data_IF_970069439516
#
_entry.id   IF_970069439516
#
_cell.length_a   1.000
_cell.length_b   1.000
_cell.length_c   1.000
_cell.angle_alpha   90.00
_cell.angle_beta   90.00
_cell.angle_gamma   90.00
#
_symmetry.space_group_name_H-M   'P 1'
#
loop_
_entity.id
_entity.type
_entity.pdbx_description
1 polymer ?
#
# COMPACT_ATOMS: atom_id res chain seq x y z
N UNK A 1 7.46 -3.85 -24.62
CA UNK A 1 7.21 -3.51 -23.17
C UNK A 1 7.86 -3.85 -21.67
N UNK A 2 7.54 -4.00 -20.71
CA UNK A 2 8.51 -3.97 -19.88
C UNK A 2 9.07 -5.06 -19.60
N UNK A 3 8.23 -6.89 -20.04
CA UNK A 3 8.56 -7.91 -20.04
C UNK A 3 9.97 -8.21 -21.06
N UNK A 4 9.48 -7.36 -22.14
CA UNK A 4 10.69 -7.84 -23.46
C UNK A 4 12.12 -6.84 -23.31
N UNK A 5 11.85 -6.02 -22.15
CA UNK A 5 12.91 -4.81 -21.63
C UNK A 5 13.43 -5.85 -20.83
N UNK A 6 12.94 -6.47 -19.80
CA UNK A 6 13.78 -7.10 -18.79
C UNK A 6 14.19 -7.95 -19.38
N UNK A 7 13.68 -9.28 -19.65
CA UNK A 7 14.21 -10.60 -20.90
C UNK A 7 15.46 -10.45 -21.47
N UNK A 8 15.44 -9.40 -22.37
CA UNK A 8 15.94 -9.10 -23.29
C UNK A 8 17.48 -8.39 -23.06
N UNK A 9 17.31 -7.67 -22.42
CA UNK A 9 18.27 -6.52 -21.49
C UNK A 9 18.91 -6.68 -20.32
N UNK A 10 17.95 -6.64 -19.19
CA UNK A 10 18.29 -7.19 -18.09
C UNK A 10 18.52 -8.56 -17.56
N UNK A 11 17.92 -9.87 -17.41
CA UNK A 11 18.07 -10.89 -17.59
C UNK A 11 19.75 -11.54 -18.35
N UNK A 12 19.98 -10.98 -20.14
CA UNK A 12 21.04 -11.15 -20.79
C UNK A 12 22.12 -10.49 -20.73
N UNK A 13 22.16 -9.29 -19.72
CA UNK A 13 23.27 -8.35 -19.28
C UNK A 13 23.81 -8.93 -17.94
N UNK A 14 23.07 -9.94 -17.50
CA UNK A 14 23.43 -9.98 -15.83
C UNK A 14 24.71 -10.87 -15.51
N UNK A 15 25.52 -10.32 -14.58
CA UNK A 15 26.31 -11.59 -14.55
C UNK A 15 25.98 -13.05 -13.89
N UNK A 16 26.85 -14.03 -14.18
CA UNK A 16 26.98 -15.56 -13.74
C UNK A 16 26.76 -15.63 -12.24
N UNK A 17 25.47 -15.37 -11.57
CA UNK A 17 25.58 -15.24 -9.91
C UNK A 17 24.38 -16.21 -9.50
N UNK A 18 24.12 -16.95 -8.95
CA UNK A 18 23.04 -17.85 -8.66
C UNK A 18 21.94 -16.79 -7.77
N UNK A 19 22.65 -15.49 -6.90
CA UNK A 19 21.77 -15.16 -6.05
C UNK A 19 20.68 -13.79 -7.33
N UNK A 20 21.51 -14.02 -7.93
CA UNK A 20 20.90 -12.39 -9.47
C UNK A 20 20.23 -13.27 -10.40
N UNK A 21 20.27 -14.77 -10.49
CA UNK A 21 19.28 -15.56 -11.36
C UNK A 21 17.99 -15.73 -9.96
N UNK A 22 17.93 -15.99 -8.59
CA UNK A 22 16.79 -15.93 -7.72
C UNK A 22 16.47 -14.52 -7.53
N UNK A 23 16.92 -13.62 -7.73
CA UNK A 23 16.33 -11.99 -7.66
C UNK A 23 15.64 -12.04 -8.49
N UNK A 24 15.84 -12.34 -10.14
CA UNK A 24 15.49 -11.76 -11.04
C UNK A 24 14.09 -13.19 -11.23
N UNK A 25 13.92 -14.18 -11.26
CA UNK A 25 13.13 -15.11 -11.08
C UNK A 25 12.04 -14.63 -10.02
N UNK A 26 12.32 -13.87 -9.05
CA UNK A 26 11.35 -13.23 -8.28
C UNK A 26 10.49 -12.07 -8.66
N UNK A 27 11.09 -11.33 -9.56
CA UNK A 27 10.80 -10.35 -10.14
C UNK A 27 10.02 -10.47 -11.19
N UNK A 28 10.34 -11.25 -11.84
CA UNK A 28 9.46 -11.91 -13.52
C UNK A 28 8.59 -12.57 -12.79
N UNK A 29 8.27 -13.87 -11.94
CA UNK A 29 7.32 -13.95 -11.72
C UNK A 29 6.22 -13.18 -10.72
N UNK A 30 6.45 -12.37 -10.16
CA UNK A 30 5.86 -11.57 -9.30
C UNK A 30 5.54 -10.53 -9.47
N UNK A 31 5.85 -9.70 -10.91
CA UNK A 31 6.44 -8.32 -10.81
C UNK A 31 5.97 -8.18 -12.81
N UNK A 32 6.57 -9.03 -13.73
CA UNK A 32 6.85 -8.51 -14.64
C UNK A 32 5.89 -9.96 -15.54
N UNK A 33 5.61 -11.18 -15.73
CA UNK A 33 4.87 -11.87 -16.07
C UNK A 33 4.07 -11.28 -16.51
N UNK A 34 3.04 -11.40 -17.85
CA UNK A 34 1.73 -11.75 -17.76
C UNK A 34 0.43 -12.25 -16.42
N UNK A 35 1.05 -13.43 -15.82
CA UNK A 35 0.01 -14.14 -14.71
C UNK A 35 0.91 -13.56 -13.40
N UNK A 36 1.60 -12.35 -13.49
CA UNK A 36 2.11 -11.75 -12.25
C UNK A 36 1.34 -11.44 -11.43
N UNK A 37 1.31 -11.60 -10.16
CA UNK A 37 0.31 -11.31 -8.51
C UNK A 37 0.18 -9.51 -9.17
N UNK A 38 1.52 -8.70 -9.85
CA UNK A 38 1.44 -7.57 -9.01
C UNK A 38 1.76 -7.00 -10.95
N UNK A 39 0.94 -6.75 -11.70
CA UNK A 39 1.62 -6.81 -13.43
C UNK A 39 2.05 -5.10 -13.20
N UNK A 40 2.54 -5.21 -14.17
CA UNK A 40 3.44 -3.69 -14.86
C UNK A 40 2.74 -2.36 -14.71
N UNK A 41 1.55 -2.33 -14.87
CA UNK A 41 0.09 -1.17 -15.35
C UNK A 41 -0.47 -0.93 -13.37
N UNK A 42 0.29 -1.64 -12.63
CA UNK A 42 0.00 -1.01 -11.40
C UNK A 42 1.24 0.00 -10.89
N UNK A 43 2.50 -1.00 -10.99
CA UNK A 43 3.12 -0.18 -10.56
C UNK A 43 4.58 0.78 -11.58
N UNK A 44 4.50 0.71 -12.63
CA UNK A 44 4.77 1.54 -14.04
C UNK A 44 4.17 2.25 -15.04
N UNK A 45 2.45 1.86 -14.89
CA UNK A 45 2.27 2.64 -15.56
C UNK A 45 2.24 4.63 -15.11
N UNK A 46 2.93 4.75 -16.72
CA UNK A 46 2.95 6.31 -16.99
C UNK A 46 1.53 7.21 -16.55
N UNK A 47 0.57 6.75 -15.61
CA UNK A 47 -0.50 7.76 -15.20
C UNK A 47 -0.69 8.16 -14.45
N UNK A 48 -0.87 9.79 -14.04
CA UNK A 48 -1.22 10.42 -13.20
C UNK A 48 -2.30 10.27 -12.25
N UNK A 49 -2.82 8.93 -12.20
CA UNK A 49 -4.15 9.12 -11.94
C UNK A 49 -4.53 8.84 -10.33
N UNK A 50 -5.44 9.37 -9.82
CA UNK A 50 -5.78 9.57 -7.99
C UNK A 50 -5.72 8.58 -7.76
N UNK A 51 -6.46 7.08 -8.03
CA UNK A 51 -6.00 6.02 -7.91
C UNK A 51 -4.71 5.57 -7.15
N UNK A 52 -3.20 6.46 -7.57
CA UNK A 52 -1.91 5.68 -7.47
C UNK A 52 -1.73 6.41 -6.32
N UNK A 53 -2.19 7.38 -5.76
CA UNK A 53 -1.88 8.39 -4.47
C UNK A 53 -1.44 7.58 -3.50
N UNK A 54 -0.58 7.78 -2.72
CA UNK A 54 -0.49 7.05 -1.10
C UNK A 54 -0.78 7.95 -0.20
N UNK A 55 -1.72 9.12 -0.75
CA UNK A 55 -2.26 10.58 0.28
C UNK A 55 -3.20 9.19 1.44
N UNK A 56 -4.15 8.60 0.86
CA UNK A 56 -4.96 7.77 1.75
C UNK A 56 -4.30 6.85 3.05
N UNK A 57 -2.86 6.18 2.92
CA UNK A 57 -2.25 6.08 3.80
C UNK A 57 -1.22 6.43 4.61
N UNK A 58 -0.90 7.81 4.04
CA UNK A 58 0.25 8.63 4.94
C UNK A 58 -0.69 9.80 5.58
N UNK A 59 -2.44 9.88 4.90
CA UNK A 59 -3.10 10.47 6.17
C UNK A 59 -3.78 10.16 7.47
N UNK A 60 -3.34 8.29 7.14
CA UNK A 60 -4.03 7.57 8.12
C UNK A 60 -2.56 7.64 9.31
N UNK A 61 -1.09 7.12 8.48
CA UNK A 61 -0.20 7.09 9.75
C UNK A 61 -0.23 8.66 10.11
N UNK A 62 -0.40 9.52 9.40
CA UNK A 62 -0.12 10.68 10.00
C UNK A 62 -1.04 10.88 11.07
N UNK A 63 -2.45 11.07 11.14
CA UNK A 63 -3.45 10.49 11.99
C UNK A 63 -3.21 9.83 13.16
N UNK A 64 -3.24 8.44 12.83
CA UNK A 64 -3.10 7.41 14.16
C UNK A 64 -1.38 7.58 14.83
N UNK A 65 -0.30 8.53 14.14
CA UNK A 65 0.55 8.69 14.62
C UNK A 65 0.42 9.43 16.03
N UNK A 66 -0.56 10.85 15.44
CA UNK A 66 -0.62 11.79 16.79
C UNK A 66 -1.32 11.30 17.69
N UNK A 67 -1.80 9.77 18.20
CA UNK A 67 -2.61 9.27 18.93
C UNK A 67 -1.42 8.73 20.47
N UNK A 68 -0.20 9.17 19.76
CA UNK A 68 1.26 8.37 20.27
C UNK A 68 2.22 9.72 20.73
N UNK A 69 2.52 9.95 21.89
CA UNK A 69 3.72 10.72 22.37
C UNK A 69 5.11 10.08 22.33
N UNK A 70 5.11 8.89 21.70
CA UNK A 70 6.48 8.28 22.27
C UNK A 70 6.81 7.44 20.80
N UNK A 71 7.68 7.42 20.76
CA UNK A 71 7.88 6.41 19.34
C UNK A 71 7.75 5.07 19.66
N UNK A 72 7.71 4.41 20.90
CA UNK A 72 7.25 2.73 21.38
C UNK A 72 6.47 3.15 22.17
N UNK A 73 5.03 2.99 21.89
CA UNK A 73 4.20 3.02 23.11
C UNK A 73 3.60 1.84 23.53
N UNK A 74 3.01 2.02 24.47
CA UNK A 74 2.90 0.54 25.55
C UNK A 74 1.83 -0.27 24.82
N UNK A 75 1.84 -1.44 24.21
CA UNK A 75 0.98 -2.45 23.41
C UNK A 75 -0.30 -2.35 24.17
N UNK A 76 -0.79 -1.73 25.06
CA UNK A 76 -2.02 -1.83 25.65
C UNK A 76 -2.68 -0.38 25.13
N UNK A 77 -2.19 0.64 24.77
CA UNK A 77 -2.37 2.09 24.34
C UNK A 77 -2.19 1.95 23.07
N UNK A 78 -1.36 1.20 22.29
CA UNK A 78 -1.38 0.54 20.84
C UNK A 78 -3.27 0.31 20.26
N UNK A 79 -3.03 -1.07 20.77
CA UNK A 79 -4.10 -1.67 20.83
C UNK A 79 -5.45 -0.83 21.34
N UNK A 80 -6.08 -0.17 22.19
CA UNK A 80 -7.04 1.09 22.23
C UNK A 80 -7.17 1.52 21.33
N UNK A 81 -5.88 2.46 20.83
CA UNK A 81 -5.83 3.62 19.52
C UNK A 81 -6.00 2.98 18.57
N UNK A 82 -6.11 1.67 17.87
CA UNK A 82 -6.23 0.73 17.05
C UNK A 82 -7.86 0.68 17.04
N UNK A 83 -8.41 -0.02 18.27
CA UNK A 83 -9.65 -0.16 18.36
C UNK A 83 -10.53 1.02 17.79
N UNK A 84 -9.77 2.12 18.47
CA UNK A 84 -11.06 3.43 18.39
C UNK A 84 -10.98 3.83 17.08
N UNK A 85 -9.88 3.95 16.40
CA UNK A 85 -10.14 3.98 14.83
C UNK A 85 -10.80 3.33 13.94
N UNK A 86 -10.80 1.76 14.29
CA UNK A 86 -11.59 0.83 13.29
C UNK A 86 -13.03 1.19 13.86
N UNK A 87 -13.76 1.54 15.26
CA UNK A 87 -14.90 1.55 15.39
C UNK A 87 -15.15 3.57 14.41
N UNK A 88 -14.78 4.17 14.78
CA UNK A 88 -14.86 5.34 13.89
C UNK A 88 -15.18 5.21 12.55
N UNK A 89 -14.09 4.08 11.71
CA UNK A 89 -14.49 3.98 10.27
C UNK A 89 -15.71 3.65 10.15
N UNK A 90 -16.21 2.47 11.37
CA UNK A 90 -17.25 1.84 10.96
C UNK A 90 -18.14 2.52 10.89
N UNK A 91 -18.45 3.36 12.02
CA UNK A 91 -19.66 4.38 12.36
C UNK A 91 -19.55 5.18 11.31
N UNK A 92 -18.32 6.27 10.78
CA UNK A 92 -18.62 6.44 9.33
C UNK A 92 -18.91 6.16 8.18
N UNK A 93 -18.50 4.67 7.23
CA UNK A 93 -19.03 3.65 6.65
C UNK A 93 -20.39 3.68 6.77
N UNK A 94 -21.43 3.13 8.30
CA UNK A 94 -21.89 3.17 8.31
C UNK A 94 -22.97 4.12 7.98
N UNK A 95 -22.79 5.72 8.41
CA UNK A 95 -23.35 6.85 8.43
C UNK A 95 -23.79 7.55 6.62
N UNK A 96 -22.66 6.74 5.76
CA UNK A 96 -22.63 7.35 4.68
C UNK A 96 -24.06 7.39 4.19
N UNK A 97 -24.71 6.53 4.51
CA UNK A 97 -26.20 6.48 3.69
C UNK A 97 -27.34 7.38 4.60
N UNK A 98 -26.85 7.82 5.58
CA UNK A 98 -27.73 8.80 6.52
C UNK A 98 -27.13 10.06 7.07
N UNK A 99 -26.45 11.29 6.40
CA UNK A 99 -25.93 12.28 6.11
C UNK A 99 -25.74 12.73 7.73
N UNK A 100 -27.23 12.90 8.42
CA UNK A 100 -27.80 13.89 9.21
C UNK A 100 -27.95 13.44 10.54
N UNK A 101 -27.37 12.47 10.45
CA UNK A 101 -28.06 11.81 12.53
C UNK A 101 -26.94 13.04 13.21
N UNK A 102 -25.62 13.07 13.24
CA UNK A 102 -24.53 13.51 13.96
C UNK A 102 -24.08 14.79 13.84
N UNK A 103 -24.96 15.79 13.14
CA UNK A 103 -23.85 17.39 12.95
C UNK A 103 -24.56 18.08 14.20
N UNK A 104 -25.58 17.62 14.69
CA UNK A 104 -26.19 18.84 15.77
C UNK A 104 -25.65 18.02 17.64
N UNK A 105 -24.71 17.42 17.67
CA UNK A 105 -24.01 17.30 19.00
C UNK A 105 -22.71 18.52 19.40
N UNK A 106 -22.84 19.69 19.13
CA UNK A 106 -22.39 20.55 19.46
C UNK A 106 -22.93 21.82 20.07
#
# INVERSE_FOLDING_TARGET
MVFDYFEVFLISSKPSDHRLTQFSNYLLNNYISNDASFLPNIWAAATADLNRTTNACESFHSHFNKSFNSNHPHIFIFLEKLREIQLENYIKINSINDPNKFRNLK
#
